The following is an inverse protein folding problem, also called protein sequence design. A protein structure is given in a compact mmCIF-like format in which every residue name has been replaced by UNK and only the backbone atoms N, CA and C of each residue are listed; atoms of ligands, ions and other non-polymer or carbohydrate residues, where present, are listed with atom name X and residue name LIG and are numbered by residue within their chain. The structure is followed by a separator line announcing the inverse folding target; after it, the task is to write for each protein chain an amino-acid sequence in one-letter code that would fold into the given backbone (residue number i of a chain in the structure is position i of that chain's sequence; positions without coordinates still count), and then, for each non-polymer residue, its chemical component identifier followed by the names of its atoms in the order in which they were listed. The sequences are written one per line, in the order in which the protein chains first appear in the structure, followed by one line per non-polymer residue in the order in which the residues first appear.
data_IF_403693419968
#
_entry.id   IF_403693419968
#
_cell.length_a   1.000
_cell.length_b   1.000
_cell.length_c   1.000
_cell.angle_alpha   90.00
_cell.angle_beta   90.00
_cell.angle_gamma   90.00
#
_symmetry.space_group_name_H-M   'P 1'
#
loop_
_entity.id
_entity.type
_entity.pdbx_description
1 polymer ?
#
# COMPACT_ATOMS: atom_id res chain seq x y z
N UNK A 1 6.37 -6.34 4.25
CA UNK A 1 6.47 -4.88 3.95
C UNK A 1 6.15 -4.43 5.71
N UNK A 2 5.77 -4.84 6.71
CA UNK A 2 5.06 -4.28 8.31
C UNK A 2 6.28 -4.24 8.72
N UNK A 3 7.91 -4.74 8.33
CA UNK A 3 8.75 -4.83 8.87
C UNK A 3 9.60 -3.89 8.33
N UNK A 4 9.14 -3.25 7.46
CA UNK A 4 10.45 -2.07 7.14
C UNK A 4 9.75 -1.03 8.31
N UNK A 5 8.64 -0.65 8.11
CA UNK A 5 7.90 0.34 8.92
C UNK A 5 8.61 0.31 10.36
N UNK A 6 9.14 -0.96 11.07
CA UNK A 6 9.20 -1.24 12.80
C UNK A 6 10.72 -0.95 12.60
N UNK A 7 11.49 -1.40 11.33
CA UNK A 7 13.28 -1.02 11.58
C UNK A 7 13.34 0.50 11.19
N UNK A 8 12.66 1.01 10.02
CA UNK A 8 12.42 3.17 10.36
C UNK A 8 12.51 3.35 11.88
N UNK A 9 10.74 3.02 12.56
CA UNK A 9 10.54 3.82 13.81
C UNK A 9 11.86 3.09 14.77
N UNK A 10 12.21 2.10 14.90
CA UNK A 10 13.33 1.46 15.40
C UNK A 10 14.85 2.45 15.30
N UNK A 11 14.83 3.04 14.18
CA UNK A 11 15.78 3.77 13.52
C UNK A 11 15.76 4.97 13.86
N UNK A 12 14.53 5.62 13.89
CA UNK A 12 14.46 7.09 14.13
C UNK A 12 14.58 7.01 16.20
N UNK A 13 14.21 6.20 16.52
CA UNK A 13 14.00 6.32 17.99
C UNK A 13 15.47 6.30 18.60
N UNK A 14 16.26 5.24 17.67
CA UNK A 14 17.29 5.40 18.89
C UNK A 14 18.31 6.55 18.03
N UNK A 15 18.06 7.52 17.20
CA UNK A 15 18.60 8.41 16.74
C UNK A 15 18.27 9.16 17.60
N UNK A 16 16.99 9.85 17.98
CA UNK A 16 16.41 10.57 19.43
C UNK A 16 17.34 10.18 20.33
N UNK A 17 17.34 9.01 20.65
CA UNK A 17 17.88 8.44 22.07
C UNK A 17 19.81 9.10 22.35
N UNK A 18 20.31 9.14 21.28
CA UNK A 18 21.48 9.35 20.77
C UNK A 18 21.68 10.68 20.70
N UNK A 19 20.83 11.81 20.14
CA UNK A 19 20.76 13.04 20.16
C UNK A 19 20.48 13.46 21.89
N UNK A 20 19.55 12.93 22.32
CA UNK A 20 19.10 12.94 24.31
C UNK A 20 20.42 12.86 24.64
N UNK A 21 21.18 11.51 24.58
CA UNK A 21 22.60 11.38 25.33
C UNK A 21 23.84 11.79 25.34
N UNK A 22 23.44 12.76 23.71
CA UNK A 22 24.72 13.35 23.67
C UNK A 22 24.43 14.63 24.28
N UNK A 23 23.34 15.46 24.37
CA UNK A 23 22.88 16.25 24.61
C UNK A 23 22.91 16.44 26.42
N UNK A 24 22.63 15.43 26.81
CA UNK A 24 22.94 15.02 28.60
C UNK A 24 24.62 15.20 28.52
N UNK A 25 25.22 14.58 28.36
CA UNK A 25 26.69 14.16 28.62
C UNK A 25 27.19 15.95 28.45
N UNK A 26 26.23 16.19 27.36
CA UNK A 26 27.10 17.75 27.18
C UNK A 26 26.29 18.77 28.64
N UNK A 27 25.47 18.32 29.18
CA UNK A 27 24.97 18.96 30.71
C UNK A 27 25.43 18.45 31.49
N UNK A 28 25.46 17.37 31.42
CA UNK A 28 26.36 16.72 32.61
C UNK A 28 27.72 16.88 32.69
N UNK A 29 28.91 16.89 32.07
CA UNK A 29 30.17 16.90 31.58
C UNK A 29 30.75 18.63 31.71
N UNK A 30 29.51 19.02 30.96
CA UNK A 30 29.82 20.08 30.94
C UNK A 30 30.79 20.55 29.39
N UNK A 31 30.44 20.91 28.51
CA UNK A 31 31.51 21.20 27.30
C UNK A 31 32.78 21.67 27.55
N UNK A 32 33.84 22.83 28.52
CA UNK A 32 33.78 23.04 29.27
C UNK A 32 35.01 22.28 29.71
N UNK A 33 34.43 20.58 30.36
CA UNK A 33 35.41 20.36 31.23
C UNK A 33 35.94 18.79 30.19
N UNK A 34 35.13 19.01 29.19
CA UNK A 34 35.31 17.41 27.87
C UNK A 34 36.85 18.15 27.80
N UNK A 35 37.51 17.48 27.20
CA UNK A 35 39.08 17.39 26.09
C UNK A 35 38.47 17.83 25.34
N UNK A 36 39.41 18.44 24.44
CA UNK A 36 39.26 18.78 23.25
C UNK A 36 38.62 18.31 21.99
N UNK A 37 39.42 17.03 22.01
CA UNK A 37 39.56 15.79 20.94
C UNK A 37 37.82 15.21 21.60
N UNK A 38 37.36 15.06 22.69
CA UNK A 38 36.07 14.69 22.93
C UNK A 38 34.89 15.27 22.19
N UNK A 39 35.22 16.98 23.04
CA UNK A 39 34.55 17.83 22.36
C UNK A 39 34.06 17.49 20.78
N UNK A 40 35.10 17.88 20.26
CA UNK A 40 35.43 17.77 18.36
C UNK A 40 34.85 16.14 18.26
N UNK A 41 34.91 14.57 18.53
CA UNK A 41 33.79 13.63 19.08
C UNK A 41 32.77 13.80 18.63
N UNK A 42 32.04 14.63 20.21
CA UNK A 42 30.84 14.83 20.45
C UNK A 42 29.87 15.68 18.99
N UNK A 43 30.49 16.63 18.66
CA UNK A 43 30.27 17.59 18.15
C UNK A 43 29.69 16.85 16.29
N UNK A 44 30.93 16.05 15.79
CA UNK A 44 31.00 15.10 15.08
C UNK A 44 29.92 13.98 14.78
N UNK A 45 29.77 13.95 16.05
CA UNK A 45 28.71 12.72 15.78
C UNK A 45 27.31 13.55 16.13
N UNK A 46 26.53 14.62 16.50
CA UNK A 46 25.78 15.34 16.03
C UNK A 46 25.74 15.83 14.65
N UNK A 47 26.69 16.14 14.31
CA UNK A 47 26.56 16.46 12.74
C UNK A 47 26.29 15.55 12.06
N UNK A 48 26.73 14.12 11.84
CA UNK A 48 26.26 13.06 11.65
C UNK A 48 24.31 12.33 12.03
N UNK A 49 24.28 12.54 13.02
CA UNK A 49 22.45 12.51 13.40
C UNK A 49 22.00 13.29 13.18
N UNK A 50 22.29 14.63 12.98
CA UNK A 50 21.63 15.78 12.47
C UNK A 50 21.06 15.56 10.58
N UNK A 51 22.37 14.82 10.00
CA UNK A 51 22.59 14.72 8.65
C UNK A 51 21.68 13.72 8.11
N UNK A 52 21.18 12.51 9.07
CA UNK A 52 20.68 11.48 8.61
C UNK A 52 18.93 11.86 9.00
N UNK A 53 19.01 12.75 10.07
CA UNK A 53 17.59 13.18 10.47
C UNK A 53 16.67 13.67 9.62
N UNK A 54 17.82 14.87 8.82
CA UNK A 54 17.46 15.63 8.09
C UNK A 54 16.77 14.78 6.90
N UNK A 55 17.29 14.27 6.28
CA UNK A 55 17.72 12.99 5.16
C UNK A 55 15.93 11.88 5.53
N UNK A 56 15.88 11.62 6.41
CA UNK A 56 14.31 10.71 7.13
C UNK A 56 12.99 11.88 7.10
N UNK A 57 13.39 13.54 7.38
CA UNK A 57 12.62 14.74 7.81
C UNK A 57 12.29 14.49 5.99
N UNK A 58 13.26 14.46 4.95
CA UNK A 58 12.82 15.38 3.08
C UNK A 58 12.25 14.13 3.06
N UNK A 59 12.40 12.54 3.05
CA UNK A 59 11.63 11.21 2.55
C UNK A 59 10.25 11.82 3.32
N UNK A 60 10.06 12.09 4.24
CA UNK A 60 8.82 12.45 5.48
C UNK A 60 7.68 13.44 4.60
N UNK A 61 8.60 14.53 4.11
CA UNK A 61 7.53 15.18 3.29
C UNK A 61 7.73 15.03 2.09
N UNK A 62 8.32 13.91 1.09
CA UNK A 62 7.80 13.63 -0.19
C UNK A 62 6.76 12.83 -0.14
N UNK A 63 6.82 11.74 1.09
CA UNK A 63 5.42 10.84 0.89
C UNK A 63 4.28 11.41 1.44
N UNK A 64 4.47 12.54 2.36
CA UNK A 64 3.33 13.62 2.55
C UNK A 64 2.91 14.29 1.47
N UNK A 65 3.32 14.98 0.82
CA UNK A 65 3.03 15.63 -0.44
C UNK A 65 2.00 15.00 -1.46
N UNK A 66 3.11 13.30 -1.46
CA UNK A 66 1.81 12.46 -2.55
C UNK A 66 0.98 11.96 -1.70
N UNK A 67 0.82 12.01 -0.40
CA UNK A 67 -0.68 10.96 0.20
C UNK A 67 -1.77 12.39 0.02
N UNK A 68 -0.85 14.09 0.36
CA UNK A 68 -2.01 14.84 0.04
C UNK A 68 -2.50 15.06 -1.30
N UNK A 69 -1.65 14.59 -2.55
CA UNK A 69 -1.90 14.76 -3.96
C UNK A 69 -2.86 13.45 -4.39
N UNK A 70 -2.97 13.05 -3.39
CA UNK A 70 -3.65 11.19 -3.63
C UNK A 70 -5.03 11.41 -2.75
N UNK A 71 -5.42 12.35 -1.56
CA UNK A 71 -6.14 12.74 -1.52
C UNK A 71 -6.95 13.69 -1.86
N UNK A 72 -6.73 14.64 -2.37
CA UNK A 72 -7.34 15.21 -3.42
C UNK A 72 -7.55 15.14 -4.67
N UNK A 73 -6.98 14.23 -5.26
CA UNK A 73 -7.77 13.24 -6.24
C UNK A 73 -8.85 12.28 -6.49
N UNK A 74 -9.01 11.96 -4.96
CA UNK A 74 -9.68 11.04 -3.93
C UNK A 74 -10.99 12.14 -3.78
N UNK A 75 -10.97 12.97 -3.06
CA UNK A 75 -12.32 14.28 -2.94
C UNK A 75 -12.95 14.54 -4.13
N UNK A 76 -12.19 14.72 -5.02
CA UNK A 76 -12.58 15.38 -6.24
C UNK A 76 -13.28 14.14 -7.22
N UNK A 77 -12.60 13.07 -7.21
CA UNK A 77 -13.40 11.82 -7.66
C UNK A 77 -14.88 11.47 -6.88
N UNK A 78 -15.11 11.26 -5.31
CA UNK A 78 -15.79 11.39 -4.80
C UNK A 78 -16.95 12.60 -4.80
N UNK A 79 -16.69 13.64 -5.46
CA UNK A 79 -17.13 15.22 -5.48
C UNK A 79 -18.13 14.31 -7.00
N UNK A 80 -16.96 14.35 -8.16
CA UNK A 80 -17.69 13.94 -9.33
C UNK A 80 -18.97 12.93 -9.13
N UNK A 81 -18.75 11.69 -8.64
CA UNK A 81 -19.65 10.94 -8.40
C UNK A 81 -20.66 11.52 -7.48
N UNK A 82 -20.66 12.13 -6.74
CA UNK A 82 -21.87 12.80 -6.44
C UNK A 82 -22.62 13.57 -7.05
N UNK A 83 -22.00 14.48 -7.52
CA UNK A 83 -23.21 15.36 -8.63
C UNK A 83 -23.54 14.51 -9.68
N UNK A 84 -23.06 13.03 -10.87
CA UNK A 84 -23.32 12.64 -10.90
C UNK A 84 -25.03 11.52 -10.40
N UNK A 85 -24.31 11.01 -9.57
CA UNK A 85 -25.75 10.26 -8.60
C UNK A 85 -27.00 11.83 -8.72
N UNK A 86 -26.54 13.00 -8.08
CA UNK A 86 -27.77 13.67 -7.67
C UNK A 86 -28.59 13.93 -9.55
N UNK A 87 -27.78 14.02 -10.63
CA UNK A 87 -28.44 14.03 -12.14
C UNK A 87 -29.39 12.66 -12.33
N UNK A 88 -29.44 11.65 -11.79
CA UNK A 88 -30.30 10.89 -12.41
C UNK A 88 -31.28 10.18 -11.85
N UNK A 89 -31.69 11.15 -11.55
CA UNK A 89 -33.34 10.72 -10.50
C UNK A 89 -34.76 10.99 -11.58
N UNK A 90 -34.54 11.09 -12.80
CA UNK A 90 -35.49 10.69 -13.74
C UNK A 90 -35.36 9.56 -14.20
N UNK A 91 -35.55 8.28 -14.28
CA UNK A 91 -36.22 7.98 -15.33
C UNK A 91 -37.16 6.71 -14.50
N UNK A 92 -38.12 6.69 -14.53
CA UNK A 92 -39.40 6.06 -14.27
C UNK A 92 -39.46 4.75 -15.00
N UNK A 93 -39.13 3.90 -14.28
CA UNK A 93 -38.93 2.46 -14.50
C UNK A 93 -40.52 2.11 -14.39
N UNK A 94 -40.86 2.23 -16.38
CA UNK A 94 -42.06 1.58 -16.63
C UNK A 94 -42.13 0.36 -17.04
N UNK A 95 -42.61 -0.61 -15.94
CA UNK A 95 -42.80 -2.21 -15.95
C UNK A 95 -42.76 -2.74 -17.73
N UNK A 96 -42.27 -3.50 -18.27
CA UNK A 96 -42.11 -4.32 -19.56
C UNK A 96 -43.84 -4.40 -19.59
N UNK A 97 -44.15 -4.11 -21.21
CA UNK A 97 -45.39 -4.72 -21.40
C UNK A 97 -45.51 -6.28 -21.49
N UNK A 98 -46.19 -6.81 -20.48
CA UNK A 98 -46.04 -8.35 -20.94
C UNK A 98 -46.62 -8.82 -22.70
N UNK A 99 -47.16 -8.01 -23.35
CA UNK A 99 -47.77 -8.16 -24.72
C UNK A 99 -46.14 -8.44 -25.62
N UNK A 100 -45.44 -7.96 -25.12
CA UNK A 100 -44.12 -7.84 -25.50
C UNK A 100 -42.47 -8.74 -25.48
N UNK A 101 -43.30 -9.76 -24.54
CA UNK A 101 -42.25 -10.56 -23.98
C UNK A 101 -43.46 -12.08 -24.96
N UNK A 102 -44.76 -11.86 -25.10
CA UNK A 102 -45.29 -13.07 -25.50
C UNK A 102 -44.80 -12.91 -26.94
N UNK A 103 -44.90 -12.23 -27.84
CA UNK A 103 -44.50 -11.91 -29.49
C UNK A 103 -42.83 -12.76 -29.49
N UNK A 104 -41.68 -12.50 -28.58
CA UNK A 104 -40.63 -12.66 -28.65
C UNK A 104 -40.77 -14.81 -28.30
N UNK A 105 -41.43 -15.08 -27.15
CA UNK A 105 -41.58 -16.20 -27.28
C UNK A 105 -41.91 -17.82 -28.01
N UNK A 106 -43.20 -16.97 -29.25
CA UNK A 106 -43.65 -17.34 -30.01
C UNK A 106 -42.82 -17.86 -31.17
N UNK A 107 -41.49 -16.90 -31.47
CA UNK A 107 -40.82 -16.85 -32.60
C UNK A 107 -39.61 -18.43 -32.34
N UNK A 108 -39.63 -18.82 -31.02
CA UNK A 108 -38.85 -19.97 -30.97
C UNK A 108 -39.64 -21.72 -31.03
N UNK A 109 -40.94 -21.85 -31.09
CA UNK A 109 -41.54 -23.00 -31.50
C UNK A 109 -42.36 -23.71 -32.71
N UNK A 110 -41.23 -23.69 -33.44
CA UNK A 110 -41.16 -23.92 -34.75
C UNK A 110 -39.36 -24.18 -35.51
N UNK A 111 -38.80 -25.16 -34.63
CA UNK A 111 -37.72 -25.73 -35.29
C UNK A 111 -37.22 -27.10 -34.80
N UNK A 112 -37.32 -28.26 -34.45
CA UNK A 112 -36.83 -29.30 -34.81
C UNK A 112 -36.20 -29.69 -33.60
N UNK A 113 -36.65 -30.36 -32.82
CA UNK A 113 -36.00 -31.77 -32.01
C UNK A 113 -34.77 -31.73 -32.65
N UNK A 114 -33.67 -32.19 -31.81
CA UNK A 114 -32.47 -33.60 -31.69
C UNK A 114 -31.86 -33.30 -30.78
N UNK A 115 -31.50 -34.42 -29.48
CA UNK A 115 -30.56 -35.54 -29.23
C UNK A 115 -29.66 -34.64 -28.27
N UNK A 116 -29.68 -35.24 -26.65
CA UNK A 116 -28.91 -35.00 -25.83
C UNK A 116 -27.94 -36.24 -26.00
N UNK A 117 -27.19 -36.19 -24.48
CA UNK A 117 -26.01 -35.80 -24.38
C UNK A 117 -25.15 -36.93 -23.76
N UNK A 118 -23.65 -36.24 -23.22
CA UNK A 118 -22.54 -37.47 -22.99
C UNK A 118 -21.47 -36.33 -23.05
N UNK A 119 -20.65 -36.26 -21.85
CA UNK A 119 -19.63 -36.98 -21.30
C UNK A 119 -18.27 -36.29 -21.82
N UNK A 120 -17.09 -36.31 -21.03
CA UNK A 120 -15.98 -36.58 -19.97
C UNK A 120 -15.02 -35.53 -19.45
N UNK A 121 -14.54 -35.24 -17.75
CA UNK A 121 -13.63 -35.59 -17.06
C UNK A 121 -12.47 -35.42 -17.47
N UNK A 122 -11.20 -34.73 -16.84
CA UNK A 122 -10.18 -33.52 -16.79
C UNK A 122 -8.82 -34.72 -16.88
N UNK A 123 -7.85 -33.77 -17.09
CA UNK A 123 -6.19 -34.39 -16.91
C UNK A 123 -5.47 -33.68 -15.89
N UNK A 124 -5.12 -34.21 -14.90
CA UNK A 124 -3.81 -33.78 -14.00
C UNK A 124 -2.24 -33.84 -14.85
N UNK A 125 -1.73 -33.04 -14.68
CA UNK A 125 -0.07 -33.55 -14.66
C UNK A 125 0.86 -32.81 -13.22
N UNK A 126 0.38 -33.78 -12.23
CA UNK A 126 1.54 -33.24 -11.12
C UNK A 126 2.69 -33.66 -11.91
N UNK A 127 4.03 -32.83 -11.56
CA UNK A 127 5.29 -33.17 -12.12
C UNK A 127 5.90 -33.20 -10.54
N UNK A 128 6.23 -33.53 -9.85
CA UNK A 128 7.50 -33.95 -8.90
C UNK A 128 8.52 -33.85 -9.37
N UNK A 129 9.66 -33.04 -9.05
CA UNK A 129 11.27 -33.49 -9.21
C UNK A 129 11.86 -32.80 -7.77
N UNK A 130 12.10 -34.06 -7.08
CA UNK A 130 13.07 -34.00 -5.92
C UNK A 130 14.60 -33.23 -6.41
N UNK A 131 15.32 -32.79 -5.68
CA UNK A 131 16.76 -33.16 -6.26
C UNK A 131 17.12 -32.62 -4.46
N UNK A 132 17.38 -33.95 -3.46
CA UNK A 132 18.71 -33.78 -3.03
C UNK A 132 19.81 -33.99 -3.64
N UNK A 133 21.05 -33.22 -2.77
CA UNK A 133 22.07 -33.83 -2.72
C UNK A 133 22.70 -32.41 -1.79
N UNK A 134 23.49 -32.77 -0.61
CA UNK A 134 24.06 -33.84 0.14
C UNK A 134 25.30 -33.23 0.17
N UNK A 135 26.15 -32.99 1.12
CA UNK A 135 27.63 -33.13 1.26
C UNK A 135 28.57 -31.64 0.73
N UNK A 136 29.19 -31.15 1.71
CA UNK A 136 29.98 -32.05 2.77
C UNK A 136 31.27 -30.96 3.22
N UNK A 137 31.36 -31.36 4.60
CA UNK A 137 32.29 -31.19 5.16
C UNK A 137 33.15 -29.26 5.34
#
# INVERSE_FOLDING_TARGET
MATNVQNELSQELKLQELQETLKKVEEKAGLETLSPELKKSMDDLRHAALSLQSGYQATTNDVQSELNKAKEITENYDAAVKESHASSSQTQESDPDPEYAAKMAAVVEEKTASTAPTDSKPLDAKVTNSNQTESEK
#
